data_IF_328072975533
#
_entry.id   IF_328072975533
#
_cell.length_a   1.000
_cell.length_b   1.000
_cell.length_c   1.000
_cell.angle_alpha   90.00
_cell.angle_beta   90.00
_cell.angle_gamma   90.00
#
_symmetry.space_group_name_H-M   'P 1'
#
loop_
_entity.id
_entity.type
_entity.pdbx_description
1 polymer ?
#
# COMPACT_ATOMS: atom_id res chain seq x y z
N UNK A 1 13.53 12.80 10.56
CA UNK A 1 12.42 11.46 9.98
C UNK A 1 14.16 10.40 9.71
N UNK A 2 12.71 9.25 10.13
CA UNK A 2 13.67 7.69 9.58
C UNK A 2 13.12 6.82 8.95
N UNK A 3 13.83 6.28 7.84
CA UNK A 3 13.69 5.24 6.87
C UNK A 3 14.06 4.17 7.50
N UNK A 4 13.17 3.07 7.42
CA UNK A 4 13.44 1.82 7.69
C UNK A 4 12.99 0.65 6.55
N UNK A 5 13.67 -0.11 6.04
CA UNK A 5 13.18 -0.86 4.83
C UNK A 5 13.84 -1.81 5.40
N UNK A 6 13.30 -3.44 5.03
CA UNK A 6 14.35 -4.82 4.55
C UNK A 6 13.66 -5.59 3.50
N UNK A 7 14.54 -5.96 2.59
CA UNK A 7 14.54 -6.41 1.59
C UNK A 7 14.62 -7.68 1.75
N UNK A 8 13.87 -8.27 1.41
CA UNK A 8 13.78 -10.03 0.63
C UNK A 8 14.05 -10.59 -0.47
N UNK A 9 14.46 -11.38 -0.55
CA UNK A 9 14.02 -11.83 -2.09
C UNK A 9 13.20 -13.45 -1.66
N UNK A 10 12.18 -13.56 -2.65
CA UNK A 10 11.75 -14.49 -2.68
C UNK A 10 12.70 -15.65 -3.81
N UNK A 11 12.78 -16.73 -4.31
CA UNK A 11 13.46 -17.29 -5.02
C UNK A 11 12.30 -18.62 -5.66
N UNK A 12 12.41 -18.88 -6.62
CA UNK A 12 11.48 -19.84 -7.68
C UNK A 12 11.36 -21.35 -6.81
N UNK A 13 12.28 -21.33 -5.73
CA UNK A 13 11.77 -22.48 -5.27
C UNK A 13 10.60 -22.91 -4.23
N UNK A 14 9.91 -21.18 -3.69
CA UNK A 14 9.51 -20.29 -2.84
C UNK A 14 10.24 -20.25 -1.67
N UNK A 15 11.64 -20.68 -1.23
CA UNK A 15 12.41 -19.71 -0.45
C UNK A 15 12.28 -18.08 0.34
N UNK A 16 12.99 -17.76 1.13
CA UNK A 16 12.64 -16.00 1.30
C UNK A 16 13.58 -16.05 1.95
N UNK A 17 15.16 -15.15 1.12
CA UNK A 17 15.95 -15.00 2.04
C UNK A 17 15.98 -13.28 2.33
N UNK A 18 16.62 -12.70 3.60
CA UNK A 18 16.97 -11.26 3.65
C UNK A 18 17.98 -11.27 3.11
N UNK A 19 18.24 -9.76 2.49
CA UNK A 19 18.91 -9.81 1.43
C UNK A 19 19.84 -8.17 1.57
N UNK A 20 19.08 -7.44 2.27
CA UNK A 20 19.86 -6.36 2.66
C UNK A 20 18.84 -5.33 3.87
N UNK A 21 19.16 -4.89 4.75
CA UNK A 21 18.43 -3.77 5.50
C UNK A 21 19.36 -2.56 5.19
N UNK A 22 17.77 -1.02 5.48
CA UNK A 22 18.22 -0.27 5.21
C UNK A 22 17.31 0.89 6.58
N UNK A 23 18.34 1.40 6.66
CA UNK A 23 18.15 2.66 8.49
C UNK A 23 19.11 3.93 8.21
N UNK A 24 17.88 4.98 8.09
CA UNK A 24 18.62 6.05 7.63
C UNK A 24 17.74 6.76 8.49
N UNK A 25 18.65 7.80 9.21
CA UNK A 25 17.87 9.40 9.52
C UNK A 25 18.07 10.28 9.15
N UNK A 26 16.97 11.33 8.82
CA UNK A 26 17.41 12.40 8.18
C UNK A 26 16.94 13.51 8.71
N UNK A 27 17.49 14.86 8.57
CA UNK A 27 17.16 16.12 9.56
C UNK A 27 15.85 16.64 8.56
N UNK A 28 14.88 16.71 9.47
CA UNK A 28 13.68 17.31 8.63
C UNK A 28 13.31 18.83 8.50
N UNK A 29 14.44 19.40 9.07
CA UNK A 29 14.42 21.04 8.66
C UNK A 29 13.72 21.74 9.69
N UNK A 30 13.62 21.20 10.57
CA UNK A 30 13.06 21.87 11.88
C UNK A 30 12.75 20.56 13.19
N UNK A 31 11.78 21.57 14.17
CA UNK A 31 12.25 20.65 15.30
C UNK A 31 11.24 19.71 15.24
N UNK A 32 11.05 18.45 15.47
CA UNK A 32 10.84 17.62 15.89
C UNK A 32 9.16 17.57 17.05
N UNK A 33 8.44 17.53 16.97
CA UNK A 33 7.45 17.79 17.91
C UNK A 33 7.36 16.77 19.09
N UNK A 34 7.31 17.12 20.21
CA UNK A 34 7.45 16.55 21.39
C UNK A 34 7.01 15.18 21.67
N UNK A 35 5.56 15.30 21.48
CA UNK A 35 4.82 14.05 21.44
C UNK A 35 5.78 12.91 19.95
N UNK A 36 6.03 12.98 19.15
CA UNK A 36 6.69 12.19 18.18
C UNK A 36 8.08 12.26 19.03
N UNK A 37 9.15 12.82 19.27
CA UNK A 37 9.82 12.87 19.65
C UNK A 37 10.10 11.43 21.04
N UNK A 38 8.78 11.96 22.19
CA UNK A 38 7.93 10.93 23.39
C UNK A 38 7.82 9.23 22.17
N UNK A 39 7.17 9.13 21.33
CA UNK A 39 6.88 7.79 20.65
C UNK A 39 7.86 7.09 19.91
N UNK A 40 8.96 7.74 19.62
CA UNK A 40 10.18 7.41 18.83
C UNK A 40 11.15 7.37 19.19
N UNK A 41 11.16 7.76 20.55
CA UNK A 41 12.92 7.85 21.32
C UNK A 41 13.50 9.40 20.17
N UNK A 42 13.81 9.59 19.04
CA UNK A 42 14.57 10.61 18.10
C UNK A 42 13.85 11.98 18.66
N UNK A 43 15.15 11.99 19.45
CA UNK A 43 15.48 13.84 19.51
C UNK A 43 16.35 15.25 18.31
N UNK A 44 15.78 16.13 18.42
CA UNK A 44 16.34 17.04 17.67
C UNK A 44 17.66 16.99 17.41
N UNK A 45 18.53 16.41 18.82
CA UNK A 45 20.05 16.15 18.65
C UNK A 45 20.26 15.04 17.72
N UNK A 46 19.20 14.06 17.75
CA UNK A 46 19.94 12.78 16.72
C UNK A 46 20.05 13.50 15.49
N UNK A 47 19.20 13.87 15.28
CA UNK A 47 18.53 14.49 14.05
C UNK A 47 19.55 16.19 13.25
N UNK A 48 20.09 16.55 13.97
CA UNK A 48 20.76 17.92 13.70
C UNK A 48 21.88 17.67 12.25
N UNK A 49 22.78 16.70 12.68
CA UNK A 49 23.88 16.83 11.87
C UNK A 49 23.30 15.74 11.08
N UNK A 50 22.32 14.94 10.93
CA UNK A 50 21.74 14.15 9.62
C UNK A 50 21.57 14.78 8.74
N UNK A 51 21.60 14.14 7.44
CA UNK A 51 21.50 14.53 5.64
C UNK A 51 19.98 14.81 5.82
N UNK A 52 19.73 16.03 4.89
CA UNK A 52 17.97 15.45 4.84
C UNK A 52 17.45 14.49 3.37
N UNK A 53 16.27 14.41 3.57
CA UNK A 53 15.94 13.09 2.43
C UNK A 53 16.26 13.27 1.44
N UNK A 54 16.25 14.65 0.43
CA UNK A 54 16.63 14.33 -0.72
C UNK A 54 17.76 14.33 -1.12
N UNK A 55 19.05 13.41 -0.43
CA UNK A 55 20.31 12.87 -0.46
C UNK A 55 20.11 11.52 -0.73
N UNK A 56 18.85 10.86 -0.16
CA UNK A 56 18.34 9.65 -0.96
C UNK A 56 17.39 8.84 -1.37
N UNK A 57 16.33 10.03 -1.51
CA UNK A 57 15.36 9.97 -2.22
C UNK A 57 15.29 9.42 -3.60
N UNK A 58 16.42 9.52 -4.52
CA UNK A 58 16.42 9.10 -5.88
C UNK A 58 16.79 7.36 -5.68
N UNK A 59 17.47 6.91 -4.28
CA UNK A 59 18.02 5.40 -4.05
C UNK A 59 16.56 5.00 -3.37
N UNK A 60 15.87 5.66 -2.57
CA UNK A 60 14.65 5.36 -2.21
C UNK A 60 13.72 5.10 -3.19
N UNK A 61 13.35 5.91 -4.02
CA UNK A 61 12.45 6.03 -4.84
C UNK A 61 12.96 4.75 -5.87
N UNK A 62 13.71 4.37 -6.55
CA UNK A 62 14.13 3.35 -6.98
C UNK A 62 14.30 2.02 -6.48
N UNK A 63 14.53 1.44 -5.40
CA UNK A 63 14.09 0.99 -4.17
C UNK A 63 12.91 0.32 -3.94
N UNK A 64 11.82 1.56 -4.22
CA UNK A 64 10.11 0.88 -4.32
C UNK A 64 9.52 0.35 -5.59
N UNK A 65 10.24 1.09 -6.53
CA UNK A 65 10.09 1.22 -7.90
C UNK A 65 10.24 -0.16 -8.22
N UNK A 66 11.08 -0.78 -7.92
CA UNK A 66 11.71 -2.28 -8.46
C UNK A 66 11.21 -3.59 -7.55
N UNK A 67 10.43 -3.08 -6.49
CA UNK A 67 10.26 -4.68 -5.62
C UNK A 67 8.42 -4.26 -5.16
N UNK A 68 7.71 -5.21 -4.77
CA UNK A 68 6.88 -5.43 -3.92
C UNK A 68 6.89 -4.72 -2.72
N UNK A 69 6.09 -3.95 -2.38
CA UNK A 69 6.41 -2.84 -0.91
C UNK A 69 5.39 -3.45 0.21
N UNK A 70 5.66 -3.73 1.26
CA UNK A 70 5.19 -4.38 2.05
C UNK A 70 4.99 -3.24 3.76
N UNK A 71 3.55 -2.73 3.94
CA UNK A 71 4.13 -2.16 5.21
C UNK A 71 2.75 -2.24 6.40
N UNK A 72 2.79 -1.71 7.31
CA UNK A 72 1.63 -1.83 8.53
C UNK A 72 1.19 -0.84 8.42
N UNK A 73 0.03 -0.62 8.01
CA UNK A 73 -0.98 0.57 7.54
C UNK A 73 0.01 1.48 6.25
N UNK A 74 -0.19 0.79 5.37
CA UNK A 74 0.41 1.24 4.30
C UNK A 74 0.41 2.39 3.83
N UNK A 75 -1.23 3.05 3.81
CA UNK A 75 -1.48 4.41 3.42
C UNK A 75 -0.93 6.09 4.21
N UNK A 76 -0.56 5.07 5.46
CA UNK A 76 0.56 6.18 6.37
C UNK A 76 1.92 6.54 5.82
N UNK A 77 2.70 5.10 5.18
CA UNK A 77 4.20 5.36 4.50
C UNK A 77 3.73 6.15 3.36
N UNK A 78 2.83 5.64 2.44
CA UNK A 78 2.91 5.92 1.42
C UNK A 78 2.53 7.64 1.51
N UNK A 79 1.67 8.38 2.15
CA UNK A 79 1.38 9.42 1.82
C UNK A 79 2.48 10.15 2.78
N UNK A 80 3.52 9.88 3.72
CA UNK A 80 4.56 10.53 4.24
C UNK A 80 5.63 10.37 2.88
N UNK A 81 6.10 9.75 2.25
CA UNK A 81 7.16 9.44 1.34
C UNK A 81 6.87 10.30 0.13
N UNK A 82 5.26 10.08 -0.09
CA UNK A 82 4.91 11.33 -1.29
C UNK A 82 5.16 12.37 -0.96
N UNK A 83 4.56 12.69 0.07
CA UNK A 83 5.01 14.43 0.24
C UNK A 83 6.67 14.50 -0.06
N UNK A 84 7.59 13.82 0.94
CA UNK A 84 8.91 13.96 0.63
C UNK A 84 9.50 13.99 -0.88
N UNK A 85 9.08 13.02 -1.18
CA UNK A 85 9.43 12.60 -2.88
C UNK A 85 9.32 14.31 -3.55
N UNK A 86 7.36 14.70 -3.43
CA UNK A 86 7.44 15.93 -3.87
C UNK A 86 8.45 17.05 -4.15
N UNK A 87 8.91 17.06 -2.81
CA UNK A 87 10.17 18.04 -2.35
C UNK A 87 10.92 17.98 -2.96
N UNK A 88 11.26 17.20 -3.32
CA UNK A 88 12.60 16.47 -4.03
C UNK A 88 12.56 16.62 -5.79
N UNK A 89 11.12 17.08 -6.03
CA UNK A 89 10.44 17.06 -7.85
C UNK A 89 10.52 15.27 -8.15
N UNK A 90 10.08 14.15 -7.53
CA UNK A 90 9.88 13.34 -7.96
C UNK A 90 8.35 12.70 -7.58
N UNK A 91 7.74 12.03 -8.61
CA UNK A 91 6.32 11.22 -8.12
C UNK A 91 6.85 10.19 -7.23
N UNK A 92 5.74 10.11 -6.39
CA UNK A 92 5.43 8.43 -6.38
C UNK A 92 5.82 7.04 -7.45
N UNK A 93 6.71 6.12 -6.52
CA UNK A 93 7.56 5.24 -7.63
C UNK A 93 6.46 4.78 -8.13
N UNK A 94 5.28 3.93 -8.21
CA UNK A 94 4.32 3.21 -8.15
C UNK A 94 5.21 1.70 -8.32
N UNK A 95 4.60 1.40 -6.92
CA UNK A 95 5.39 -0.52 -6.81
C UNK A 95 5.01 -1.14 -7.57
N UNK A 96 5.33 -2.46 -8.01
CA UNK A 96 4.59 -3.40 -8.92
C UNK A 96 3.26 -3.87 -7.63
N UNK A 97 3.24 -3.77 -6.58
CA UNK A 97 2.47 -4.29 -5.69
C UNK A 97 2.38 -3.63 -4.36
N UNK A 98 1.81 -3.23 -4.13
CA UNK A 98 1.46 -2.59 -2.52
C UNK A 98 0.65 -3.53 -1.52
N UNK A 99 1.21 -3.90 -0.36
CA UNK A 99 0.39 -5.16 0.54
C UNK A 99 0.80 -4.23 1.87
N UNK A 100 -0.75 -4.18 2.30
CA UNK A 100 -1.25 -3.65 3.56
C UNK A 100 -1.41 -4.98 4.72
N UNK A 101 -0.43 -5.24 5.45
CA UNK A 101 -0.25 -6.19 6.20
C UNK A 101 -1.33 -5.61 7.76
N UNK A 102 -1.69 -4.95 7.73
CA UNK A 102 -3.17 -4.35 8.88
C UNK A 102 -4.13 -4.51 7.82
N UNK A 103 -4.71 -4.62 7.12
CA UNK A 103 -5.67 -4.84 6.18
C UNK A 103 -5.60 -6.25 6.46
N UNK A 104 -4.55 -7.76 6.05
CA UNK A 104 -4.44 -8.89 6.47
C UNK A 104 -4.89 -9.26 7.83
N UNK A 105 -4.03 -8.75 8.35
CA UNK A 105 -4.83 -8.82 9.82
C UNK A 105 -6.31 -8.49 10.00
N UNK A 106 -6.68 -7.52 9.92
CA UNK A 106 -8.34 -7.84 9.99
C UNK A 106 -9.06 -8.86 9.31
N UNK A 107 -8.76 -9.11 8.08
CA UNK A 107 -9.23 -10.35 7.54
C UNK A 107 -8.91 -11.78 8.17
N UNK A 108 -8.07 -12.04 8.46
CA UNK A 108 -7.23 -13.41 9.36
C UNK A 108 -7.58 -13.48 10.65
N UNK A 109 -7.73 -12.42 11.53
CA UNK A 109 -7.92 -12.12 12.68
C UNK A 109 -8.78 -11.67 13.15
N UNK A 110 -10.52 -11.94 12.40
CA UNK A 110 -11.45 -11.52 12.38
C UNK A 110 -11.98 -10.90 13.70
N UNK A 111 -11.54 -12.25 14.79
CA UNK A 111 -12.09 -11.85 16.12
C UNK A 111 -10.93 -11.41 16.83
N UNK A 112 -9.97 -10.96 16.46
CA UNK A 112 -8.84 -9.81 17.12
C UNK A 112 -9.36 -8.09 17.72
N UNK A 113 -9.23 -7.84 18.55
CA UNK A 113 -9.53 -6.71 19.01
C UNK A 113 -8.81 -5.50 18.47
N UNK A 114 -7.88 -6.03 17.80
CA UNK A 114 -6.64 -4.59 17.49
C UNK A 114 -5.52 -5.49 16.08
N UNK A 115 -5.54 -4.59 15.29
CA UNK A 115 -4.36 -4.65 14.23
C UNK A 115 -3.67 -4.37 14.52
N UNK A 116 -2.72 -3.65 15.42
CA UNK A 116 -1.51 -2.87 15.73
C UNK A 116 -0.69 -3.72 15.41
N UNK A 117 0.59 -3.30 14.60
CA UNK A 117 2.11 -4.46 14.36
C UNK A 117 2.43 -4.79 15.43
N UNK A 118 2.40 -4.53 17.00
CA UNK A 118 2.84 -5.18 17.82
C UNK A 118 1.90 -6.41 17.84
N UNK A 119 0.63 -6.12 17.62
CA UNK A 119 -0.35 -7.20 18.41
C UNK A 119 -0.59 -8.08 17.68
N UNK A 120 -0.27 -7.77 16.03
CA UNK A 120 -0.16 -8.78 14.66
C UNK A 120 0.92 -9.43 15.62
N UNK A 121 2.42 -8.96 15.25
CA UNK A 121 3.47 -9.55 15.76
C UNK A 121 3.28 -11.02 16.68
N UNK A 122 2.58 -10.17 17.88
CA UNK A 122 3.25 -11.09 18.97
C UNK A 122 1.58 -12.03 18.72
N UNK A 123 0.65 -12.43 18.05
CA UNK A 123 -0.03 -13.37 17.69
C UNK A 123 0.60 -14.43 16.43
N UNK A 124 1.56 -14.07 15.83
CA UNK A 124 2.39 -14.75 14.82
C UNK A 124 3.61 -15.39 15.18
N UNK A 125 3.67 -14.42 16.60
CA UNK A 125 4.91 -15.09 17.51
C UNK A 125 6.36 -14.48 16.30
N UNK A 126 5.90 -13.19 16.04
CA UNK A 126 7.19 -12.25 15.54
C UNK A 126 7.91 -11.38 16.55
N UNK A 127 9.09 -11.85 16.78
CA UNK A 127 9.91 -10.12 17.66
C UNK A 127 9.63 -8.92 17.11
N UNK A 128 9.26 -8.54 17.90
CA UNK A 128 9.07 -6.85 17.79
C UNK A 128 10.48 -6.41 19.04
N UNK A 129 11.82 -6.29 18.62
CA UNK A 129 12.74 -5.57 19.27
C UNK A 129 12.66 -4.37 19.99
N UNK A 130 12.48 -3.37 18.93
CA UNK A 130 12.25 -1.95 19.30
C UNK A 130 10.91 -1.06 18.73
N UNK A 131 9.62 -1.69 19.60
CA UNK A 131 8.88 -0.46 18.94
C UNK A 131 9.21 0.83 18.16
N UNK A 132 8.74 1.13 17.51
CA UNK A 132 8.72 2.90 16.86
C UNK A 132 9.78 3.21 16.12
N UNK A 133 10.80 2.38 15.80
CA UNK A 133 12.17 2.29 15.43
C UNK A 133 11.86 1.56 13.71
N UNK A 134 11.65 2.34 12.43
CA UNK A 134 11.38 2.27 11.35
C UNK A 134 12.15 1.02 10.88
N UNK A 135 13.47 0.59 10.90
CA UNK A 135 13.73 -0.43 10.47
C UNK A 135 13.36 -1.94 11.44
N UNK A 136 13.20 -1.65 12.73
CA UNK A 136 12.42 -2.76 13.42
C UNK A 136 10.95 -3.23 13.54
N UNK A 137 10.40 -2.08 13.32
CA UNK A 137 9.12 -2.22 12.31
C UNK A 137 8.57 -2.81 10.96
N UNK A 138 9.56 -2.19 10.38
CA UNK A 138 9.65 -2.72 8.37
C UNK A 138 10.45 -4.48 8.97
N UNK A 139 11.05 -4.74 9.70
CA UNK A 139 11.14 -6.04 9.85
C UNK A 139 10.31 -6.80 9.98
N UNK A 140 9.74 -6.34 11.47
CA UNK A 140 8.56 -7.06 12.43
C UNK A 140 7.48 -6.94 11.40
N UNK A 141 6.91 -6.18 10.66
CA UNK A 141 6.08 -6.12 9.37
C UNK A 141 6.61 -7.47 8.31
N UNK A 142 7.41 -7.25 7.57
CA UNK A 142 7.65 -8.27 6.61
C UNK A 142 7.75 -9.84 7.47
N UNK A 143 8.13 -9.86 8.61
CA UNK A 143 8.24 -11.66 8.95
C UNK A 143 6.80 -12.19 9.26
N UNK A 144 5.90 -10.58 9.96
CA UNK A 144 4.65 -10.90 10.04
C UNK A 144 4.07 -11.51 8.63
N UNK A 145 4.13 -10.88 7.84
CA UNK A 145 3.72 -11.54 6.21
C UNK A 145 4.13 -12.88 6.32
N UNK A 146 5.61 -13.19 6.05
CA UNK A 146 6.02 -14.15 5.84
C UNK A 146 5.58 -15.11 6.97
N UNK A 147 5.14 -14.98 7.84
CA UNK A 147 4.07 -15.79 9.12
C UNK A 147 2.42 -16.44 8.18
N UNK A 148 2.13 -15.30 7.62
CA UNK A 148 0.73 -15.29 7.42
C UNK A 148 1.20 -16.00 6.00
N UNK A 149 1.79 -15.77 5.07
CA UNK A 149 2.07 -16.75 4.03
C UNK A 149 1.80 -17.48 4.12
N UNK A 150 2.77 -18.62 5.52
CA UNK A 150 2.80 -20.02 5.77
C UNK A 150 1.36 -20.63 6.61
N UNK A 151 1.28 -19.53 7.51
CA UNK A 151 -0.11 -20.43 7.94
C UNK A 151 -1.37 -19.91 7.21
N UNK A 152 -1.52 -19.63 6.34
CA UNK A 152 -2.35 -19.36 5.63
C UNK A 152 -2.68 -19.87 4.42
N UNK A 153 -1.55 -20.28 4.03
CA UNK A 153 -1.23 -21.67 2.93
C UNK A 153 -1.69 -20.43 1.46
N UNK A 154 -0.76 -19.46 1.57
CA UNK A 154 -0.53 -18.35 0.65
C UNK A 154 0.19 -19.09 -0.72
N UNK A 155 0.15 -18.65 -2.09
CA UNK A 155 0.52 -19.18 -2.96
C UNK A 155 1.56 -18.52 -3.01
N UNK A 156 2.89 -20.02 -3.06
CA UNK A 156 4.07 -19.74 -3.41
C UNK A 156 4.31 -18.99 -4.67
N UNK A 157 3.91 -18.92 -5.49
CA UNK A 157 4.43 -17.44 -6.94
C UNK A 157 3.98 -16.48 -6.53
N UNK A 158 5.02 -15.93 -6.90
CA UNK A 158 4.69 -14.18 -6.85
C UNK A 158 3.62 -12.96 -7.06
N UNK A 159 3.39 -13.44 -8.02
CA UNK A 159 1.91 -13.40 -8.94
C UNK A 159 0.21 -13.21 -8.17
N UNK A 160 0.62 -14.73 -7.63
CA UNK A 160 -0.35 -15.89 -6.96
C UNK A 160 -0.38 -15.09 -5.76
N UNK A 161 0.95 -15.05 -4.82
CA UNK A 161 0.79 -14.63 -3.84
C UNK A 161 0.45 -13.06 -3.46
N UNK A 162 0.52 -12.16 -4.82
CA UNK A 162 0.48 -10.85 -4.56
C UNK A 162 -0.89 -11.13 -5.10
N UNK A 163 -2.04 -11.76 -5.98
CA UNK A 163 -3.35 -11.62 -5.78
C UNK A 163 -3.95 -12.65 -4.92
N UNK A 164 -3.24 -13.23 -4.23
CA UNK A 164 -4.10 -13.45 -2.67
C UNK A 164 -3.77 -12.67 -1.60
N UNK A 165 -2.92 -12.02 -1.31
CA UNK A 165 -2.76 -10.52 -0.90
C UNK A 165 -4.20 -9.55 -0.46
N UNK A 166 -3.81 -9.40 -2.23
CA UNK A 166 -5.21 -8.46 -2.83
C UNK A 166 -6.37 -9.06 -2.35
N UNK A 167 -6.43 -10.20 -2.73
CA UNK A 167 -7.82 -11.07 -2.98
C UNK A 167 -8.23 -11.42 -1.51
N UNK A 168 -7.29 -11.61 -0.82
CA UNK A 168 -7.81 -11.64 1.25
C UNK A 168 -9.11 -10.88 1.27
N UNK A 169 -9.24 -9.39 0.76
CA UNK A 169 -10.49 -8.82 0.37
C UNK A 169 -11.37 -8.99 -0.56
N UNK A 170 -10.71 -10.40 -1.44
CA UNK A 170 -11.52 -10.21 -2.66
C UNK A 170 -12.08 -8.47 -2.99
N UNK A 171 -12.71 -8.41 -4.01
CA UNK A 171 -14.21 -7.04 -4.14
C UNK A 171 -14.38 -6.83 -3.05
N UNK A 172 -14.64 -5.43 -2.72
CA UNK A 172 -14.89 -5.17 -1.08
C UNK A 172 -16.93 -5.80 -0.97
N UNK A 173 -17.13 -6.71 -0.20
CA UNK A 173 -18.76 -7.13 -0.56
C UNK A 173 -19.40 -6.34 -0.28
N UNK A 174 -19.84 -5.38 -1.24
CA UNK A 174 -20.33 -3.88 -1.44
C UNK A 174 -21.18 -4.27 -2.97
N UNK A 175 -21.43 -5.87 -3.76
CA UNK A 175 -22.16 -6.07 -4.51
C UNK A 175 -21.94 -5.15 -5.75
N UNK A 176 -20.98 -4.14 -6.20
CA UNK A 176 -20.41 -3.85 -7.28
C UNK A 176 -19.30 -4.76 -8.03
N UNK A 177 -18.68 -5.31 -7.19
CA UNK A 177 -18.07 -6.60 -7.86
C UNK A 177 -18.04 -7.98 -7.06
N UNK A 178 -18.05 -8.89 -7.19
CA UNK A 178 -18.57 -9.86 -6.90
C UNK A 178 -17.47 -11.46 -7.14
N UNK A 179 -16.98 -12.25 -6.41
CA UNK A 179 -17.01 -13.59 -6.73
C UNK A 179 -18.12 -14.22 -7.23
N UNK A 180 -17.89 -15.10 -8.72
CA UNK A 180 -19.14 -16.00 -9.31
C UNK A 180 -18.27 -17.36 -8.73
N UNK A 181 -19.35 -18.35 -8.80
CA UNK A 181 -19.10 -19.60 -8.38
C UNK A 181 -17.59 -20.19 -9.03
N UNK A 182 -17.20 -19.84 -9.86
CA UNK A 182 -15.75 -20.29 -10.49
C UNK A 182 -14.75 -19.36 -9.44
N UNK A 183 -14.95 -18.40 -9.05
CA UNK A 183 -14.03 -17.82 -8.05
C UNK A 183 -13.64 -16.80 -8.54
N UNK A 184 -14.10 -16.41 -10.39
CA UNK A 184 -13.96 -15.57 -10.86
C UNK A 184 -14.54 -14.00 -10.57
N UNK A 185 -13.70 -12.78 -10.23
CA UNK A 185 -14.24 -11.94 -10.18
C UNK A 185 -14.84 -10.99 -11.12
N UNK A 186 -16.39 -10.40 -10.80
CA UNK A 186 -17.39 -9.79 -12.19
C UNK A 186 -17.75 -8.90 -11.98
N UNK A 187 -18.55 -7.99 -12.73
CA UNK A 187 -19.17 -7.09 -12.13
C UNK A 187 -20.28 -7.61 -11.38
N UNK A 188 -20.59 -7.02 -10.51
CA UNK A 188 -22.15 -7.57 -9.64
C UNK A 188 -23.47 -6.68 -9.71
N UNK A 189 -23.00 -5.37 -11.12
CA UNK A 189 -24.56 -4.49 -11.21
C UNK A 189 -24.24 -3.65 -12.24
N UNK A 190 -24.85 -3.59 -13.14
CA UNK A 190 -24.67 -2.10 -13.89
C UNK A 190 -24.50 -2.48 -15.24
N UNK A 191 -24.11 -2.10 -16.43
CA UNK A 191 -24.20 -2.54 -17.56
C UNK A 191 -23.27 -3.79 -18.02
N UNK A 192 -22.37 -4.37 -17.25
CA UNK A 192 -21.15 -5.40 -17.65
C UNK A 192 -21.40 -6.23 -16.54
N UNK A 193 -23.07 -6.86 -15.57
CA UNK A 193 -23.00 -7.30 -14.57
C UNK A 193 -23.11 -8.72 -15.36
N UNK A 194 -22.31 -9.62 -14.64
CA UNK A 194 -21.92 -10.97 -14.84
C UNK A 194 -20.89 -10.98 -15.80
N UNK A 195 -20.10 -10.50 -16.09
CA UNK A 195 -19.07 -9.99 -16.97
C UNK A 195 -17.34 -10.26 -16.03
N UNK A 196 -16.90 -10.45 -16.56
CA UNK A 196 -15.72 -10.84 -15.74
C UNK A 196 -14.70 -9.39 -15.96
N UNK A 197 -14.45 -8.89 -14.62
CA UNK A 197 -13.98 -7.52 -14.39
C UNK A 197 -13.00 -7.59 -14.99
N UNK A 198 -11.86 -8.48 -16.07
CA UNK A 198 -10.76 -7.87 -16.05
C UNK A 198 -11.22 -8.04 -17.87
N UNK A 199 -12.56 -8.09 -18.32
CA UNK A 199 -12.56 -7.73 -19.71
C UNK A 199 -12.64 -6.71 -20.19
N UNK A 200 -13.24 -6.25 -19.14
CA UNK A 200 -13.65 -4.42 -18.88
C UNK A 200 -12.80 -4.10 -18.29
N UNK A 201 -11.39 -3.58 -18.71
CA UNK A 201 -10.12 -2.71 -17.41
C UNK A 201 -10.81 -1.00 -17.99
N UNK A 202 -11.65 -0.59 -18.53
CA UNK A 202 -12.02 0.45 -19.30
C UNK A 202 -13.08 1.00 -17.67
N UNK A 203 -13.78 0.13 -17.52
CA UNK A 203 -15.21 -0.12 -16.89
C UNK A 203 -14.84 0.43 -15.12
N UNK A 204 -13.40 -0.73 -15.04
CA UNK A 204 -12.61 -0.59 -13.43
C UNK A 204 -11.87 1.14 -13.47
N UNK A 205 -11.40 1.17 -14.36
CA UNK A 205 -10.61 2.28 -14.30
C UNK A 205 -11.74 3.54 -14.27
N UNK A 206 -12.65 4.11 -14.93
CA UNK A 206 -14.02 4.46 -14.38
C UNK A 206 -14.33 4.46 -12.92
N UNK A 207 -14.48 3.21 -12.51
CA UNK A 207 -15.09 3.34 -10.91
C UNK A 207 -14.14 3.87 -9.79
N UNK A 208 -12.83 4.29 -10.40
CA UNK A 208 -11.58 4.70 -9.70
C UNK A 208 -11.92 6.68 -9.98
N UNK A 209 -13.03 6.89 -10.83
CA UNK A 209 -13.04 8.34 -11.29
C UNK A 209 -14.02 9.01 -10.40
N UNK A 210 -13.57 10.32 -9.68
CA UNK A 210 -14.50 11.29 -9.00
C UNK A 210 -15.54 11.33 -10.32
N UNK A 211 -16.93 12.26 -9.82
CA UNK A 211 -17.74 12.68 -10.86
C UNK A 211 -17.74 14.32 -10.27
N UNK A 212 -18.47 15.30 -11.14
CA UNK A 212 -18.77 16.11 -10.99
C UNK A 212 -20.46 16.37 -10.91
N UNK A 213 -20.79 16.82 -9.56
CA UNK A 213 -22.31 17.35 -9.65
C UNK A 213 -22.63 18.40 -9.85
N UNK A 214 -24.21 18.77 -10.21
CA UNK A 214 -24.43 19.88 -10.87
C UNK A 214 -24.72 21.16 -10.37
N UNK A 215 -24.39 20.90 -9.02
CA UNK A 215 -23.65 22.07 -8.06
C UNK A 215 -22.18 21.97 -7.88
N UNK A 216 -21.88 21.68 -9.11
CA UNK A 216 -19.71 21.80 -8.75
C UNK A 216 -19.38 21.08 -7.82
N UNK A 217 -19.95 20.38 -6.78
CA UNK A 217 -19.21 19.57 -6.01
C UNK A 217 -18.76 18.27 -6.75
N UNK A 218 -17.38 17.99 -6.42
CA UNK A 218 -16.61 16.31 -6.35
C UNK A 218 -17.54 15.34 -5.72
N UNK A 219 -17.68 14.34 -5.95
CA UNK A 219 -18.01 13.16 -5.73
C UNK A 219 -17.45 11.69 -6.03
N UNK A 220 -17.01 10.78 -5.40
CA UNK A 220 -16.97 9.52 -5.99
C UNK A 220 -17.83 8.57 -6.06
N UNK A 221 -18.09 8.06 -7.03
CA UNK A 221 -18.93 7.11 -7.56
C UNK A 221 -19.08 5.98 -7.52
N UNK A 222 -17.79 5.08 -6.47
CA UNK A 222 -18.13 3.94 -5.75
C UNK A 222 -17.34 3.91 -4.14
N UNK A 223 -17.28 3.56 -3.28
CA UNK A 223 -16.86 3.21 -2.13
C UNK A 223 -15.48 3.48 -2.27
N UNK A 224 -14.67 3.60 -1.58
CA UNK A 224 -13.39 3.85 -1.31
C UNK A 224 -12.47 2.37 -1.20
N UNK A 225 -12.64 1.07 -0.71
CA UNK A 225 -12.77 -0.07 -1.14
C UNK A 225 -12.72 -0.54 -2.40
N UNK A 226 -13.81 -0.37 -3.06
CA UNK A 226 -14.00 -0.53 -4.43
C UNK A 226 -12.97 -0.03 -5.46
N UNK A 227 -13.09 1.42 -4.87
CA UNK A 227 -11.91 2.25 -6.09
C UNK A 227 -10.57 1.75 -6.27
N UNK A 228 -9.65 1.17 -4.79
CA UNK A 228 -8.74 0.65 -4.18
C UNK A 228 -8.35 -0.58 -5.09
N UNK A 229 -9.80 -1.03 -5.16
CA UNK A 229 -9.24 -2.77 -5.29
C UNK A 229 -9.31 -2.48 -6.76
N UNK A 230 -10.28 -1.78 -7.40
CA UNK A 230 -9.90 -1.83 -9.03
C UNK A 230 -9.04 -0.63 -9.58
N UNK A 231 -8.26 -0.07 -8.92
CA UNK A 231 -6.72 0.21 -9.47
C UNK A 231 -6.01 -0.30 -9.21
N UNK A 232 -5.71 -1.26 -8.03
CA UNK A 232 -4.95 -2.23 -8.15
C UNK A 232 -4.89 -3.48 -8.84
N UNK A 233 -5.76 -4.09 -9.27
CA UNK A 233 -6.18 -4.83 -10.17
C UNK A 233 -5.93 -4.23 -11.59
N UNK A 234 -5.71 -3.16 -12.28
CA UNK A 234 -5.72 -2.64 -13.52
C UNK A 234 -3.88 -2.67 -13.23
N UNK A 235 -3.43 -2.46 -11.48
CA UNK A 235 -1.98 -1.97 -12.03
C UNK A 235 -1.03 -3.70 -12.93
N UNK A 236 -1.91 -4.57 -11.51
CA UNK A 236 -1.47 -5.87 -11.56
C UNK A 236 -1.44 -6.41 -12.62
N UNK A 237 -2.25 -6.01 -13.67
CA UNK A 237 -2.75 -6.79 -14.84
C UNK A 237 -1.67 -6.16 -15.63
N UNK A 238 -0.57 -5.36 -15.70
CA UNK A 238 0.22 -4.67 -16.89
C UNK A 238 -0.66 -4.15 -17.72
N UNK A 239 -1.61 -3.15 -16.98
CA UNK A 239 -2.07 -2.46 -18.10
C UNK A 239 -2.09 -1.08 -17.41
N UNK A 240 -0.82 -0.99 -17.89
CA UNK A 240 -0.19 0.22 -17.56
C UNK A 240 -0.05 1.22 -18.07
N UNK A 241 -1.05 1.48 -19.09
CA UNK A 241 -1.76 2.56 -20.08
C UNK A 241 -2.83 2.58 -19.70
N UNK A 242 -3.18 3.70 -18.47
CA UNK A 242 -4.79 4.03 -18.13
C UNK A 242 -5.41 4.38 -19.80
N UNK A 243 -6.64 4.00 -20.47
CA UNK A 243 -7.35 3.97 -21.36
C UNK A 243 -6.41 5.53 -21.71
N UNK A 244 -6.06 5.42 -23.09
CA UNK A 244 -5.83 7.26 -23.66
C UNK A 244 -7.10 7.81 -24.16
N UNK A 245 -7.19 8.54 -23.35
CA UNK A 245 -8.40 9.76 -23.48
C UNK A 245 -9.11 10.13 -22.36
N UNK A 246 -8.72 9.66 -21.01
CA UNK A 246 -9.28 10.50 -19.61
C UNK A 246 -8.30 12.02 -19.64
N UNK A 247 -8.51 12.32 -19.87
CA UNK A 247 -8.04 13.96 -19.69
C UNK A 247 -8.12 14.40 -18.45
N UNK A 248 -7.05 14.80 -17.65
CA UNK A 248 -6.76 14.95 -16.33
C UNK A 248 -6.46 14.10 -15.45
N UNK A 249 -6.31 12.51 -15.37
CA UNK A 249 -5.45 11.47 -14.60
C UNK A 249 -4.04 11.54 -14.70
N UNK A 250 -3.64 11.77 -13.63
CA UNK A 250 -2.43 11.25 -13.28
C UNK A 250 -2.34 9.80 -12.41
N UNK A 251 -1.29 9.31 -12.01
CA UNK A 251 -1.16 8.36 -10.54
C UNK A 251 -2.04 9.01 -9.45
N UNK A 252 -1.92 10.20 -9.17
CA UNK A 252 -1.89 11.02 -8.06
C UNK A 252 -3.21 10.93 -7.49
N UNK A 253 -4.34 10.81 -8.98
CA UNK A 253 -5.61 10.96 -9.04
C UNK A 253 -6.34 9.87 -8.42
N UNK A 254 -6.11 8.72 -8.46
CA UNK A 254 -6.56 7.59 -7.39
C UNK A 254 -6.21 7.38 -6.04
N UNK A 255 -6.03 8.85 -5.99
CA UNK A 255 -5.92 9.43 -3.64
C UNK A 255 -7.60 9.54 -3.69
N UNK A 256 -7.48 9.63 -2.66
CA UNK A 256 -7.93 9.39 -1.35
C UNK A 256 -9.02 10.42 -1.22
N UNK A 257 -8.78 11.34 -1.90
CA UNK A 257 -9.24 12.62 -1.70
C UNK A 257 -9.62 13.52 -2.65
N UNK A 258 -11.28 13.88 -2.95
CA UNK A 258 -11.55 14.95 -4.36
C UNK A 258 -10.13 16.08 -4.62
N UNK A 259 -9.86 16.19 -6.06
CA UNK A 259 -9.03 17.58 -6.08
C UNK A 259 -9.52 18.86 -5.21
N UNK A 260 -8.40 19.18 -4.68
CA UNK A 260 -8.12 20.19 -3.80
C UNK A 260 -9.08 21.27 -4.82
N UNK A 261 -10.14 22.24 -4.40
CA UNK A 261 -10.92 23.10 -4.47
C UNK A 261 -12.25 23.30 -4.26
N UNK A 262 -12.96 22.02 -3.94
CA UNK A 262 -13.83 21.50 -3.62
C UNK A 262 -14.63 21.78 -2.03
N UNK A 263 -14.23 22.59 -1.75
CA UNK A 263 -14.83 23.46 -0.72
C UNK A 263 -16.56 24.62 -1.05
#
# INVERSE_FOLDING_TARGET
>A
MEFGAVEYRLAHDGSVTEVLRHSWLFNPGGPIPREIQDITGIHDEDVANKPAFSTRAVAIHKLLAGAVTIAHNYPFDQRFLTHEFSLCGLTWPCPPAEIDTSDLSRQFFKEAREHKLGSMAARLEVPLVQAHRATDDAEACGRSFLAMVERFNAPELLPEMIDWADGIGGPPDTGHLVRDADGVIVFGEGKHSGAPAASHPETLAWMGVARERTNGRWDWRYPEPVRRWAARFLRIRGSGRFPQGMKGFGPHDWGIDPPAGSA
#
